data_IF_115779282266
#
_entry.id   IF_115779282266
#
_cell.length_a   1.000
_cell.length_b   1.000
_cell.length_c   1.000
_cell.angle_alpha   90.00
_cell.angle_beta   90.00
_cell.angle_gamma   90.00
#
_symmetry.space_group_name_H-M   'P 1'
#
loop_
_entity.id
_entity.type
_entity.pdbx_description
1 polymer ?
#
# COMPACT_ATOMS: atom_id res chain seq x y z
N UNK A 1 34.53 -37.47 -74.35
CA UNK A 1 33.70 -37.00 -75.13
C UNK A 1 32.17 -36.80 -74.27
N UNK A 2 31.49 -35.55 -74.36
CA UNK A 2 30.50 -36.01 -74.72
C UNK A 2 28.81 -36.41 -73.99
N UNK A 3 28.05 -35.76 -73.38
CA UNK A 3 26.23 -36.16 -73.37
C UNK A 3 26.18 -36.38 -71.90
N UNK A 4 25.61 -36.29 -71.38
CA UNK A 4 23.84 -35.27 -71.77
C UNK A 4 22.67 -35.54 -70.73
N UNK A 5 21.72 -34.76 -70.76
CA UNK A 5 21.11 -34.75 -69.72
C UNK A 5 19.77 -35.78 -70.37
N UNK A 6 19.29 -36.28 -69.88
CA UNK A 6 17.55 -37.03 -69.82
C UNK A 6 16.75 -36.50 -68.69
N UNK A 7 16.30 -35.81 -68.62
CA UNK A 7 14.89 -35.61 -67.33
C UNK A 7 13.33 -36.53 -68.22
N UNK A 8 13.01 -37.31 -67.14
CA UNK A 8 11.55 -38.04 -67.55
C UNK A 8 10.72 -38.64 -66.10
N UNK A 9 9.98 -37.86 -65.66
CA UNK A 9 8.75 -37.87 -64.68
C UNK A 9 8.39 -39.06 -63.99
N UNK A 10 8.60 -39.33 -63.13
CA UNK A 10 7.15 -39.09 -62.43
C UNK A 10 6.96 -39.28 -60.78
N UNK A 11 6.15 -38.09 -59.78
CA UNK A 11 4.98 -38.97 -59.11
C UNK A 11 6.08 -39.70 -57.72
N UNK A 12 5.12 -40.11 -55.95
CA UNK A 12 5.07 -38.68 -55.34
C UNK A 12 5.82 -39.69 -54.30
N UNK A 13 7.19 -39.11 -53.63
CA UNK A 13 7.37 -39.60 -52.30
C UNK A 13 6.46 -39.12 -51.20
N UNK A 14 5.47 -40.08 -51.00
CA UNK A 14 5.22 -40.37 -49.13
C UNK A 14 5.97 -41.02 -48.75
N UNK A 15 7.03 -40.89 -48.03
CA UNK A 15 7.96 -41.18 -47.13
C UNK A 15 8.38 -40.22 -45.83
N UNK A 16 7.71 -40.87 -44.79
CA UNK A 16 8.76 -40.35 -43.78
C UNK A 16 8.92 -38.95 -43.40
N UNK A 17 8.22 -38.01 -42.99
CA UNK A 17 9.11 -36.87 -42.01
C UNK A 17 8.01 -36.96 -40.75
N UNK A 18 8.45 -38.21 -39.90
CA UNK A 18 8.36 -38.54 -39.08
C UNK A 18 9.88 -38.69 -37.93
N UNK A 19 9.78 -38.20 -37.08
CA UNK A 19 11.13 -38.31 -36.04
C UNK A 19 11.85 -36.80 -36.72
N UNK A 20 11.26 -35.56 -35.82
CA UNK A 20 12.33 -34.64 -35.21
C UNK A 20 12.16 -32.96 -35.05
N UNK A 21 10.78 -33.76 -34.78
CA UNK A 21 10.13 -31.96 -33.90
C UNK A 21 10.39 -32.23 -32.26
N UNK A 22 11.13 -32.47 -31.53
CA UNK A 22 11.70 -32.15 -30.33
C UNK A 22 10.50 -32.04 -29.21
N UNK A 23 9.77 -33.23 -28.70
CA UNK A 23 9.35 -32.85 -27.38
C UNK A 23 8.73 -31.34 -26.64
N UNK A 24 7.90 -30.70 -27.35
CA UNK A 24 7.22 -29.42 -26.98
C UNK A 24 5.75 -30.09 -26.29
N UNK A 25 6.10 -30.93 -25.41
CA UNK A 25 5.27 -31.39 -24.39
C UNK A 25 5.98 -31.72 -22.92
N UNK A 26 5.83 -31.29 -22.12
CA UNK A 26 6.11 -31.81 -20.57
C UNK A 26 7.39 -30.78 -19.99
N UNK A 27 7.44 -29.65 -20.31
CA UNK A 27 7.88 -28.77 -19.06
C UNK A 27 7.20 -27.67 -19.14
N UNK A 28 5.56 -27.45 -18.80
CA UNK A 28 4.98 -26.00 -17.86
C UNK A 28 5.65 -26.65 -16.78
N UNK A 29 6.73 -25.74 -16.57
CA UNK A 29 7.12 -25.23 -14.70
C UNK A 29 6.01 -24.91 -14.32
N UNK A 30 5.04 -25.20 -13.42
CA UNK A 30 4.30 -24.62 -12.82
C UNK A 30 4.87 -23.55 -12.02
N UNK A 31 4.50 -22.22 -12.50
CA UNK A 31 4.75 -20.86 -11.89
C UNK A 31 5.22 -21.14 -10.24
N UNK A 32 6.42 -20.98 -9.56
CA UNK A 32 6.73 -20.61 -8.53
C UNK A 32 5.75 -20.18 -8.15
N UNK A 33 4.90 -20.67 -7.01
CA UNK A 33 3.85 -20.21 -6.83
C UNK A 33 4.32 -19.46 -5.19
N UNK A 34 5.64 -18.89 -4.98
CA UNK A 34 6.45 -18.32 -4.31
C UNK A 34 6.59 -16.53 -4.95
N UNK A 35 7.15 -16.77 -6.44
CA UNK A 35 7.21 -15.83 -6.91
C UNK A 35 6.30 -14.57 -7.35
N UNK A 36 4.92 -15.75 -7.76
CA UNK A 36 3.81 -15.07 -7.87
C UNK A 36 3.02 -14.24 -6.47
N UNK A 37 3.36 -15.25 -5.58
CA UNK A 37 2.73 -15.24 -4.01
C UNK A 37 3.29 -13.43 -3.75
N UNK A 38 4.66 -12.96 -3.96
CA UNK A 38 5.72 -12.47 -3.75
C UNK A 38 5.09 -11.09 -4.81
N UNK A 39 4.94 -11.15 -6.01
CA UNK A 39 4.37 -10.24 -6.89
C UNK A 39 3.39 -9.72 -6.25
N UNK A 40 2.02 -10.84 -6.25
CA UNK A 40 0.46 -9.88 -5.41
C UNK A 40 1.00 -9.11 -4.58
N UNK A 41 1.45 -9.47 -3.41
CA UNK A 41 1.55 -8.69 -2.37
C UNK A 41 2.13 -7.60 -2.54
N UNK A 42 3.23 -7.22 -3.46
CA UNK A 42 4.16 -6.11 -3.96
C UNK A 42 3.11 -5.37 -4.78
N UNK A 43 2.08 -5.41 -5.67
CA UNK A 43 0.69 -5.08 -6.26
C UNK A 43 -0.01 -4.17 -5.22
N UNK A 44 -0.34 -5.25 -4.32
CA UNK A 44 -1.54 -5.35 -2.95
C UNK A 44 -0.97 -3.94 -2.10
N UNK A 45 0.28 -3.74 -1.70
CA UNK A 45 1.27 -2.92 -1.05
C UNK A 45 0.90 -1.79 -2.17
N UNK A 46 1.17 -1.65 -3.18
CA UNK A 46 1.49 0.02 -3.82
C UNK A 46 0.23 0.18 -4.02
N UNK A 47 -1.16 -0.66 -4.67
CA UNK A 47 -2.23 -0.04 -3.81
C UNK A 47 -2.85 0.68 -3.02
N UNK A 48 -2.56 -0.01 -1.51
CA UNK A 48 -2.51 0.39 -0.35
C UNK A 48 -2.24 1.95 -0.08
N UNK A 49 -0.53 1.57 -0.61
CA UNK A 49 -0.34 3.05 -0.82
C UNK A 49 -0.92 4.26 -1.43
N UNK A 50 -1.64 3.87 -2.40
CA UNK A 50 -2.19 4.87 -3.48
C UNK A 50 -3.53 5.20 -2.68
N UNK A 51 -4.18 4.38 -1.93
CA UNK A 51 -5.49 4.19 -1.28
C UNK A 51 -4.85 5.62 -0.11
N UNK A 52 -3.60 5.37 0.84
CA UNK A 52 -3.35 5.92 2.08
C UNK A 52 -3.20 7.55 1.20
N UNK A 53 -2.14 7.91 0.23
CA UNK A 53 -2.18 8.72 -0.90
C UNK A 53 -3.02 9.63 -1.22
N UNK A 54 -3.64 9.07 -1.65
CA UNK A 54 -5.21 9.37 -1.92
C UNK A 54 -6.01 10.46 -1.33
N UNK A 55 -6.18 9.85 -0.09
CA UNK A 55 -6.65 10.32 1.19
C UNK A 55 -6.03 11.68 1.66
N UNK A 56 -4.69 11.84 1.44
CA UNK A 56 -4.18 12.86 2.02
C UNK A 56 -3.14 13.66 1.42
N UNK A 57 -3.00 13.26 0.02
CA UNK A 57 -1.63 13.42 -0.35
C UNK A 57 -2.10 15.28 -0.93
N UNK A 58 -3.29 16.19 -0.83
CA UNK A 58 -3.43 17.09 -0.93
C UNK A 58 -2.86 17.63 0.44
N UNK A 59 -3.39 17.82 1.11
CA UNK A 59 -2.58 18.17 2.26
C UNK A 59 -1.06 18.07 3.12
N UNK A 60 -0.21 17.02 2.23
CA UNK A 60 1.24 16.58 2.60
C UNK A 60 1.72 18.09 1.76
N UNK A 61 1.20 18.10 0.48
CA UNK A 61 1.71 18.99 -0.82
C UNK A 61 1.74 20.34 0.04
N UNK A 62 0.45 20.82 -0.05
CA UNK A 62 0.09 22.23 0.93
C UNK A 62 1.35 22.84 2.02
N UNK A 63 1.37 21.54 2.95
CA UNK A 63 2.42 21.41 4.26
C UNK A 63 3.79 22.06 3.87
N UNK A 64 4.32 21.28 2.41
CA UNK A 64 5.25 21.41 2.12
C UNK A 64 5.60 22.47 0.85
N UNK A 65 4.86 23.57 0.83
CA UNK A 65 4.86 24.86 0.16
C UNK A 65 5.88 25.68 0.74
N UNK A 66 6.88 26.07 0.24
CA UNK A 66 7.67 27.02 1.16
C UNK A 66 7.01 27.97 1.94
N UNK A 67 7.36 28.51 2.89
CA UNK A 67 6.99 29.65 3.65
C UNK A 67 7.77 30.78 3.70
N UNK A 68 8.22 32.01 3.61
CA UNK A 68 8.84 32.87 3.70
C UNK A 68 9.57 33.43 5.39
N UNK A 69 8.37 33.59 5.94
CA UNK A 69 7.92 34.03 7.32
C UNK A 69 7.35 33.18 8.46
N UNK A 70 8.18 33.49 9.42
CA UNK A 70 7.41 33.17 10.62
C UNK A 70 5.71 32.88 10.86
N UNK A 71 5.19 33.89 10.08
CA UNK A 71 3.72 34.45 10.71
C UNK A 71 2.65 33.63 9.53
N UNK A 72 3.56 33.89 8.33
CA UNK A 72 3.13 32.67 7.19
C UNK A 72 2.88 31.22 7.84
N UNK A 73 4.22 30.88 8.95
CA UNK A 73 4.39 29.58 9.04
C UNK A 73 3.01 28.90 9.68
N UNK A 74 2.48 29.88 11.08
CA UNK A 74 1.16 29.86 11.34
C UNK A 74 0.36 30.02 11.00
N UNK A 75 0.20 30.98 9.98
CA UNK A 75 -1.36 30.86 8.89
C UNK A 75 -1.54 29.68 8.35
N UNK A 76 -0.67 29.16 7.78
CA UNK A 76 -0.40 27.87 7.20
C UNK A 76 -0.47 26.52 7.92
N UNK A 77 -0.23 26.14 9.23
CA UNK A 77 -0.93 25.33 9.65
C UNK A 77 -2.42 25.75 10.82
N UNK A 78 -2.87 26.80 10.27
CA UNK A 78 -4.15 26.97 10.95
C UNK A 78 -5.24 26.52 9.41
N UNK A 79 -4.62 26.83 8.47
CA UNK A 79 -5.03 26.42 7.11
C UNK A 79 -4.77 25.16 6.75
N UNK A 80 -3.57 24.22 7.52
CA UNK A 80 -3.96 22.98 7.15
C UNK A 80 -4.78 22.04 8.00
N UNK A 81 -4.85 22.62 9.26
CA UNK A 81 -6.15 22.20 10.39
C UNK A 81 -7.63 22.02 9.71
N UNK A 82 -7.71 23.04 9.33
CA UNK A 82 -9.17 23.31 8.47
C UNK A 82 -8.75 22.37 7.14
N UNK A 83 -7.78 22.23 6.38
CA UNK A 83 -7.69 21.08 5.21
C UNK A 83 -8.44 19.52 6.13
N UNK A 84 -7.65 19.63 6.98
CA UNK A 84 -7.92 18.19 7.89
C UNK A 84 -9.51 18.30 7.74
N UNK A 85 -9.92 19.07 8.81
CA UNK A 85 -11.65 19.18 9.09
C UNK A 85 -12.33 18.95 7.60
N UNK A 86 -12.14 19.71 6.20
CA UNK A 86 -12.63 19.71 4.99
C UNK A 86 -12.70 18.00 4.66
N UNK A 87 -11.20 17.49 4.65
CA UNK A 87 -11.19 16.27 4.74
C UNK A 87 -11.62 15.45 5.11
N UNK A 88 -11.78 15.66 6.33
CA UNK A 88 -12.68 14.37 7.49
C UNK A 88 -14.12 14.37 6.72
N UNK A 89 -14.50 15.60 6.46
CA UNK A 89 -16.04 15.97 6.23
C UNK A 89 -16.19 14.98 4.92
N UNK A 90 -15.33 15.19 4.06
CA UNK A 90 -15.68 14.71 2.58
C UNK A 90 -15.14 13.01 2.88
N UNK A 91 -14.91 12.42 3.91
CA UNK A 91 -14.03 10.93 3.96
C UNK A 91 -14.84 10.42 4.85
N UNK A 92 -15.51 11.03 5.85
CA UNK A 92 -16.06 10.48 6.96
C UNK A 92 -17.51 9.85 6.46
N UNK A 93 -17.56 8.62 7.39
CA UNK A 93 -18.44 7.70 6.48
C UNK A 93 -18.30 6.93 5.36
N UNK A 94 -17.06 7.15 4.39
CA UNK A 94 -16.87 6.82 3.22
C UNK A 94 -16.26 5.12 3.75
N UNK A 95 -16.33 4.28 3.10
CA UNK A 95 -15.37 3.17 3.32
C UNK A 95 -13.94 2.65 2.62
N UNK A 96 -13.19 2.40 3.45
CA UNK A 96 -11.75 2.03 2.80
C UNK A 96 -11.46 0.52 2.92
N UNK A 97 -10.83 0.52 1.51
CA UNK A 97 -10.67 -0.95 1.40
C UNK A 97 -8.97 -0.96 1.27
N UNK A 98 -8.07 -2.00 2.18
CA UNK A 98 -7.18 -2.31 1.76
C UNK A 98 -6.98 -3.89 2.12
N UNK A 99 -5.93 -3.85 0.92
CA UNK A 99 -5.30 -5.14 0.57
C UNK A 99 -4.96 -6.47 1.62
N UNK A 100 -3.56 -5.94 1.99
CA UNK A 100 -2.72 -5.92 3.05
C UNK A 100 -2.16 -5.63 3.98
N UNK A 101 -2.94 -4.68 5.07
CA UNK A 101 -2.85 -4.69 5.97
C UNK A 101 -2.61 -5.25 7.27
N UNK A 102 -1.19 -4.87 7.53
CA UNK A 102 -0.43 -5.77 8.71
C UNK A 102 -0.92 -5.27 10.14
N UNK A 103 -1.63 -6.30 10.77
CA UNK A 103 -1.61 -6.01 12.08
C UNK A 103 -0.71 -6.01 13.17
N UNK A 104 -0.53 -4.57 13.76
CA UNK A 104 0.70 -4.28 14.10
C UNK A 104 0.43 -4.54 15.39
N UNK A 105 -0.78 -4.88 16.47
CA UNK A 105 -0.41 -5.76 18.22
C UNK A 105 -1.92 -5.94 17.95
N UNK A 106 -2.03 -6.61 19.31
CA UNK A 106 -3.50 -6.93 19.81
C UNK A 106 -4.24 -5.79 20.56
N UNK A 107 -5.44 -5.89 20.42
CA UNK A 107 -6.90 -5.56 20.68
C UNK A 107 -6.23 -4.72 22.54
N UNK A 108 -6.23 -3.74 22.11
CA UNK A 108 -6.28 -2.59 23.12
C UNK A 108 -6.92 -1.71 23.44
N UNK A 109 -7.34 -1.31 24.95
CA UNK A 109 -7.55 0.39 25.25
C UNK A 109 -6.85 1.57 24.85
N UNK A 110 -7.50 2.10 23.58
CA UNK A 110 -6.67 3.13 23.88
C UNK A 110 -6.96 4.32 24.77
N UNK A 111 -5.82 4.56 25.17
CA UNK A 111 -5.90 6.21 26.65
C UNK A 111 -5.58 7.27 25.74
N UNK A 112 -5.36 7.67 24.48
CA UNK A 112 -4.80 9.16 24.09
C UNK A 112 -4.50 8.62 22.52
N UNK A 113 -6.31 9.08 21.83
CA UNK A 113 -6.34 9.51 20.68
C UNK A 113 -6.94 11.28 21.45
N UNK A 114 -6.27 11.94 22.00
CA UNK A 114 -6.06 13.29 22.28
C UNK A 114 -6.17 14.48 21.50
N UNK A 115 -6.50 13.97 20.29
CA UNK A 115 -6.41 14.48 19.05
C UNK A 115 -7.82 14.66 17.93
N UNK A 116 -8.37 13.66 18.89
CA UNK A 116 -9.59 13.05 17.81
C UNK A 116 -11.26 13.33 18.64
N UNK A 117 -10.84 14.06 19.67
CA UNK A 117 -12.12 14.13 20.66
C UNK A 117 -13.66 13.00 20.66
N UNK A 118 -12.97 12.24 20.73
CA UNK A 118 -14.07 11.15 21.26
C UNK A 118 -13.85 10.23 22.30
N UNK A 119 -15.05 10.09 22.70
CA UNK A 119 -14.52 9.02 23.91
C UNK A 119 -15.00 7.74 23.55
N UNK A 120 -13.56 6.91 23.22
CA UNK A 120 -13.62 5.55 23.20
C UNK A 120 -13.23 4.36 24.53
N UNK A 121 -13.77 4.94 25.43
CA UNK A 121 -13.60 4.00 26.36
C UNK A 121 -14.52 2.64 26.86
N UNK A 122 -15.48 2.53 25.48
CA UNK A 122 -16.22 1.25 25.43
C UNK A 122 -15.85 0.95 24.34
N UNK A 123 -14.54 1.04 23.50
CA UNK A 123 -14.04 0.13 22.89
C UNK A 123 -13.06 -0.31 22.88
N UNK A 124 -12.39 -1.43 22.56
CA UNK A 124 -10.94 -1.99 22.41
C UNK A 124 -10.42 -1.97 20.87
N UNK A 125 -9.26 -1.32 20.46
CA UNK A 125 -8.85 -1.24 18.93
C UNK A 125 -7.58 -2.38 18.60
N UNK A 126 -8.34 -2.48 17.11
CA UNK A 126 -6.97 -3.19 16.82
C UNK A 126 -6.05 -2.26 16.02
N UNK A 127 -4.85 -2.03 15.79
CA UNK A 127 -4.26 -1.49 15.28
C UNK A 127 -3.08 -2.01 14.04
N UNK A 128 -3.97 -1.68 12.95
CA UNK A 128 -3.15 -1.93 11.72
C UNK A 128 -2.26 -0.99 10.86
N UNK A 129 -1.47 -1.57 9.70
CA UNK A 129 -0.57 -0.39 9.02
C UNK A 129 -0.16 -1.19 7.93
N UNK A 130 0.23 -0.01 7.13
CA UNK A 130 0.95 -0.89 5.79
C UNK A 130 2.01 -0.48 5.15
N UNK A 131 2.64 -1.96 5.60
CA UNK A 131 4.02 -2.36 5.15
C UNK A 131 4.45 -3.05 4.21
N UNK A 132 5.40 -2.24 3.63
CA UNK A 132 6.45 -2.94 2.35
C UNK A 132 6.64 -4.83 2.64
N UNK A 133 6.20 -5.93 1.47
CA UNK A 133 5.99 -6.88 1.71
C UNK A 133 7.52 -8.18 1.97
N UNK A 134 8.37 -7.25 1.77
CA UNK A 134 9.77 -7.85 2.03
C UNK A 134 10.55 -6.51 3.00
N UNK A 135 10.11 -6.00 4.09
CA UNK A 135 10.13 -5.06 5.54
C UNK A 135 8.95 -5.02 6.11
N UNK A 136 9.85 -4.43 7.29
CA UNK A 136 8.73 -4.46 8.22
C UNK A 136 8.79 -3.00 9.17
N UNK A 137 8.45 -2.30 8.19
CA UNK A 137 8.05 -0.80 8.80
C UNK A 137 6.83 -0.50 8.68
N UNK A 138 6.34 0.41 9.97
CA UNK A 138 4.94 0.28 9.73
C UNK A 138 4.27 2.03 8.69
N UNK A 139 4.58 1.87 7.53
CA UNK A 139 4.32 2.65 7.04
C UNK A 139 5.23 2.52 5.51
N UNK A 140 5.38 3.76 4.44
CA UNK A 140 6.41 3.80 2.99
C UNK A 140 7.59 4.81 3.29
N UNK A 141 8.02 4.48 1.89
CA UNK A 141 9.25 5.87 1.56
C UNK A 141 7.80 6.49 -0.04
N UNK A 142 7.83 7.87 0.57
CA UNK A 142 7.13 8.36 -0.84
C UNK A 142 8.48 9.20 -1.21
N UNK A 143 8.58 9.16 -2.50
CA UNK A 143 9.42 10.20 -3.57
C UNK A 143 9.10 11.63 -2.88
N UNK A 144 9.95 12.36 -2.81
CA UNK A 144 9.90 13.64 -2.02
C UNK A 144 9.89 14.80 -3.57
N UNK A 145 10.85 14.43 -4.55
CA UNK A 145 11.18 15.12 -5.04
C UNK A 145 10.93 14.22 -6.57
N UNK A 146 10.06 14.83 -7.76
CA UNK A 146 9.73 14.03 -8.78
C UNK A 146 11.15 14.12 -10.04
N UNK A 147 11.74 14.93 -9.36
CA UNK A 147 13.31 15.28 -10.42
C UNK A 147 13.89 14.82 -9.57
N UNK A 148 14.00 14.50 -8.36
CA UNK A 148 15.22 13.50 -7.34
C UNK A 148 14.55 12.18 -7.28
N UNK A 149 14.59 11.02 -7.97
CA UNK A 149 13.75 10.02 -7.50
C UNK A 149 15.16 8.97 -5.90
N UNK A 150 16.22 10.14 -6.11
CA UNK A 150 16.81 9.35 -4.61
C UNK A 150 16.70 9.69 -3.38
N UNK A 151 15.37 10.88 -3.51
CA UNK A 151 14.79 11.66 -2.19
C UNK A 151 13.57 10.99 -1.83
N UNK A 152 13.94 10.62 -0.69
CA UNK A 152 12.55 9.79 0.05
C UNK A 152 12.40 10.20 1.33
N UNK A 153 11.44 10.39 1.37
CA UNK A 153 10.72 10.67 2.83
C UNK A 153 9.40 9.65 3.61
N UNK A 154 9.46 9.39 4.76
CA UNK A 154 8.98 7.94 5.42
C UNK A 154 8.15 8.72 6.07
N UNK A 155 6.41 7.87 4.99
CA UNK A 155 5.25 7.83 6.11
C UNK A 155 4.99 6.84 6.45
N UNK A 156 4.79 6.99 8.11
CA UNK A 156 4.63 6.24 8.82
C UNK A 156 2.77 6.03 8.59
N UNK A 157 1.78 4.87 8.69
CA UNK A 157 0.88 5.03 8.80
C UNK A 157 0.05 4.33 9.72
N UNK A 158 -0.71 4.29 10.56
CA UNK A 158 -1.25 4.30 11.82
C UNK A 158 -3.32 3.85 11.57
N UNK A 159 -3.76 2.40 11.42
CA UNK A 159 -5.00 2.63 11.14
C UNK A 159 -5.70 1.70 12.66
N UNK A 160 -7.01 2.28 13.22
CA UNK A 160 -7.21 1.75 13.61
C UNK A 160 -8.65 1.50 14.14
N UNK A 161 -8.96 0.21 13.86
CA UNK A 161 -10.25 -0.33 13.80
C UNK A 161 -10.52 -0.89 15.86
N UNK A 162 -12.10 0.15 15.02
CA UNK A 162 -12.94 0.21 16.89
C UNK A 162 -13.90 -1.71 17.16
N UNK A 163 -13.27 -2.01 18.01
CA UNK A 163 -14.26 -3.24 18.37
C UNK A 163 -15.42 -2.89 19.09
N UNK A 164 -16.34 -3.32 19.53
CA UNK A 164 -17.47 -3.17 20.27
C UNK A 164 -17.65 -4.58 20.62
N UNK A 165 -17.10 -4.68 22.16
CA UNK A 165 -17.60 -6.31 22.74
C UNK A 165 -16.79 -7.23 22.75
N UNK A 166 -15.16 -6.92 22.18
CA UNK A 166 -14.53 -8.15 21.77
C UNK A 166 -14.24 -8.92 22.78
N UNK A 167 -13.58 -9.63 22.73
CA UNK A 167 -13.04 -11.09 23.87
C UNK A 167 -11.68 -11.14 23.44
N UNK A 168 -10.62 -10.58 24.73
CA UNK A 168 -9.51 -10.31 24.02
C UNK A 168 -8.71 -11.39 24.10
N UNK A 169 -9.55 -12.77 24.01
CA UNK A 169 -8.85 -14.18 23.71
C UNK A 169 -8.50 -14.36 22.69
N UNK A 170 -9.39 -13.65 21.78
CA UNK A 170 -9.15 -14.41 20.44
C UNK A 170 -8.13 -13.50 19.77
N UNK A 171 -7.06 -14.32 18.37
CA UNK A 171 -6.22 -13.43 17.55
C UNK A 171 -4.94 -13.50 18.11
N UNK A 172 -4.12 -14.74 17.90
CA UNK A 172 -3.19 -14.72 17.77
C UNK A 172 -3.08 -14.71 15.82
N UNK A 173 -3.25 -14.00 15.37
CA UNK A 173 -3.27 -13.80 13.79
C UNK A 173 -1.82 -12.47 13.61
N UNK A 174 -0.27 -12.96 13.11
CA UNK A 174 0.47 -11.88 12.67
C UNK A 174 0.68 -12.40 11.45
N UNK A 175 -0.30 -11.31 10.32
CA UNK A 175 -0.39 -11.38 9.09
C UNK A 175 -1.20 -10.64 8.67
N UNK A 176 -1.00 -10.17 6.98
CA UNK A 176 -1.41 -9.30 6.07
C UNK A 176 -2.55 -10.03 5.54
N UNK A 177 -3.54 -9.00 6.15
CA UNK A 177 -5.43 -9.30 5.68
C UNK A 177 -5.77 -8.28 4.72
N UNK A 178 -6.77 -8.58 4.04
CA UNK A 178 -7.68 -7.22 3.67
C UNK A 178 -8.11 -6.86 5.11
N UNK A 179 -8.38 -5.21 5.02
CA UNK A 179 -8.79 -4.80 6.20
C UNK A 179 -9.93 -3.64 5.17
N UNK A 180 -11.02 -3.69 5.88
CA UNK A 180 -12.46 -2.99 5.32
C UNK A 180 -12.82 -2.13 6.83
N UNK A 181 -12.68 -0.99 6.44
CA UNK A 181 -14.04 -0.52 7.63
C UNK A 181 -14.50 1.04 6.85
N UNK A 182 -15.54 1.67 7.91
CA UNK A 182 -16.13 2.81 7.31
C UNK A 182 -15.19 3.98 8.56
N UNK A 183 -14.57 4.97 7.45
CA UNK A 183 -13.93 6.15 8.32
C UNK A 183 -14.97 7.03 9.42
N UNK A 184 -14.51 6.62 10.37
CA UNK A 184 -14.87 7.93 11.68
C UNK A 184 -14.20 9.06 11.74
N UNK A 185 -12.54 9.05 11.45
CA UNK A 185 -12.02 10.19 11.56
C UNK A 185 -10.69 10.14 10.80
N UNK A 186 -9.67 11.01 10.60
CA UNK A 186 -8.79 11.16 10.37
C UNK A 186 -7.59 12.07 10.31
N UNK A 187 -6.07 11.93 10.50
CA UNK A 187 -4.98 12.96 11.19
C UNK A 187 -4.36 12.54 10.74
N UNK A 188 -3.31 14.13 10.43
CA UNK A 188 -2.05 13.70 9.48
C UNK A 188 -1.13 14.94 10.37
N UNK A 189 -0.33 14.28 11.11
CA UNK A 189 0.64 15.28 11.58
C UNK A 189 1.78 15.71 11.35
N UNK A 190 2.27 15.73 9.93
CA UNK A 190 2.83 16.36 8.87
C UNK A 190 4.41 15.96 9.47
N UNK A 191 4.20 15.23 10.67
CA UNK A 191 6.14 15.54 11.37
C UNK A 191 5.79 16.65 12.35
N UNK A 192 6.73 16.18 13.46
CA UNK A 192 7.13 17.66 14.05
C UNK A 192 8.58 18.30 14.03
N UNK A 193 8.34 19.36 13.65
CA UNK A 193 9.48 20.18 13.31
C UNK A 193 10.75 20.35 14.76
N UNK A 194 10.41 19.93 15.78
CA UNK A 194 11.55 19.64 16.71
C UNK A 194 12.17 18.46 17.19
N UNK A 195 11.82 17.41 16.19
CA UNK A 195 12.78 16.25 16.71
C UNK A 195 13.76 16.06 15.17
N UNK A 196 14.32 15.27 15.04
CA UNK A 196 14.86 15.30 13.76
C UNK A 196 15.20 13.79 13.83
N UNK A 197 14.00 13.19 14.35
CA UNK A 197 13.04 11.55 13.88
C UNK A 197 11.74 11.41 13.61
N UNK A 198 11.25 12.11 13.60
CA UNK A 198 9.58 12.55 13.97
C UNK A 198 9.37 12.53 12.39
N UNK A 199 9.27 11.19 11.79
CA UNK A 199 8.56 11.10 10.51
C UNK A 199 7.21 11.39 10.45
N UNK A 200 6.53 11.85 9.19
CA UNK A 200 5.58 12.25 9.18
C UNK A 200 4.38 10.82 9.11
N UNK A 201 3.48 11.33 10.15
CA UNK A 201 2.08 10.06 10.22
C UNK A 201 0.85 10.93 10.15
N UNK A 202 0.28 9.46 9.38
CA UNK A 202 -0.97 9.39 9.57
C UNK A 202 -1.37 8.47 10.25
N UNK A 203 -2.93 8.83 10.80
CA UNK A 203 -3.75 8.19 11.53
C UNK A 203 -5.45 7.73 10.53
N UNK A 204 -6.04 6.84 11.01
CA UNK A 204 -7.16 6.67 10.46
C UNK A 204 -8.13 5.72 11.20
N UNK A 205 -8.72 6.24 11.50
CA UNK A 205 -10.15 5.28 12.39
C UNK A 205 -11.12 4.91 12.09
N UNK A 206 -11.07 3.63 11.94
CA UNK A 206 -12.21 2.84 11.75
C UNK A 206 -13.22 2.51 12.29
N UNK A 207 -14.72 2.11 11.91
CA UNK A 207 -15.94 1.67 12.64
C UNK A 207 -15.64 0.02 11.88
#
# INVERSE_FOLDING_TARGET
MQNGFRNIRMKPLFFTVGLFIISFYSNCREPDRSQDKILQEKIDYIEDCNTILGLFGNIRDFRKKKSDTPFQETLKLNRIDKKQEDLLEIWKGKRIFLKGAELVGRPRRIYNLDKLNIDFSEFLVEEYTVTHPLGGLDGFYIVSDKNDLSKKEFLQVRIFRLLKNSDPSVLEIRGRAPLEGKIISVHYDGGQNKSPNSFESIYVVLE
#
